data_IF_268341212726
#
_entry.id   IF_268341212726
#
_cell.length_a   1.000
_cell.length_b   1.000
_cell.length_c   1.000
_cell.angle_alpha   90.00
_cell.angle_beta   90.00
_cell.angle_gamma   90.00
#
_symmetry.space_group_name_H-M   'P 1'
#
loop_
_entity.id
_entity.type
_entity.pdbx_description
1 polymer ?
#
# COMPACT_ATOMS: atom_id res chain seq x y z
N UNK A 1 -31.49 16.81 40.57
CA UNK A 1 -31.49 17.25 39.08
C UNK A 1 -30.41 17.77 39.00
N UNK A 2 -28.72 17.25 38.54
CA UNK A 2 -27.75 18.49 38.42
C UNK A 2 -27.12 17.48 37.14
N UNK A 3 -27.58 17.26 36.03
CA UNK A 3 -26.97 16.70 34.74
C UNK A 3 -25.92 17.73 34.29
N UNK A 4 -24.31 16.79 34.35
CA UNK A 4 -23.16 16.83 33.33
C UNK A 4 -23.01 16.24 32.81
N UNK A 5 -23.62 15.63 31.58
CA UNK A 5 -22.87 15.14 30.65
C UNK A 5 -22.52 15.52 29.43
N UNK A 6 -21.10 16.07 29.32
CA UNK A 6 -20.35 15.95 27.81
C UNK A 6 -19.41 15.53 27.72
N UNK A 7 -19.11 14.42 27.36
CA UNK A 7 -18.06 13.54 26.88
C UNK A 7 -18.33 13.74 25.36
N UNK A 8 -18.34 14.54 24.27
CA UNK A 8 -17.90 14.54 23.04
C UNK A 8 -16.50 14.03 22.71
N UNK A 9 -16.31 12.59 22.66
CA UNK A 9 -15.55 11.81 22.16
C UNK A 9 -15.93 11.49 20.65
N UNK A 10 -15.61 12.50 19.57
CA UNK A 10 -15.59 12.01 18.42
C UNK A 10 -14.49 11.17 18.47
N UNK A 11 -14.68 9.58 18.32
CA UNK A 11 -13.37 9.01 17.65
C UNK A 11 -13.67 9.11 16.27
N UNK A 12 -12.77 10.20 15.41
CA UNK A 12 -12.38 10.11 13.95
C UNK A 12 -11.46 8.44 14.05
N UNK A 13 -12.03 7.53 13.62
CA UNK A 13 -11.47 6.19 13.37
C UNK A 13 -10.83 6.86 11.53
N UNK A 14 -9.75 7.30 11.89
CA UNK A 14 -9.16 7.34 9.93
C UNK A 14 -8.68 5.59 9.80
N UNK A 15 -9.09 5.29 7.98
CA UNK A 15 -8.48 3.92 7.65
C UNK A 15 -7.58 4.64 6.64
N UNK A 16 -6.54 4.74 6.35
CA UNK A 16 -5.66 4.49 5.30
C UNK A 16 -5.17 2.74 4.45
N UNK A 17 -5.34 2.88 3.44
CA UNK A 17 -4.71 1.84 2.35
C UNK A 17 -4.25 1.99 1.00
N UNK A 18 -3.36 1.26 1.12
CA UNK A 18 -2.59 1.18 -0.37
C UNK A 18 -2.83 0.52 -1.06
N UNK A 19 -4.01 0.09 -2.12
CA UNK A 19 -3.91 -0.73 -2.87
C UNK A 19 -3.61 -0.70 -4.06
N UNK A 20 -3.12 -1.78 -4.72
CA UNK A 20 -2.26 -1.87 -5.70
C UNK A 20 -2.51 -3.16 -7.04
N UNK A 21 -3.97 -3.60 -6.69
CA UNK A 21 -4.40 -4.71 -7.57
C UNK A 21 -6.42 -4.64 -7.42
N UNK A 22 -6.54 -4.64 -8.25
CA UNK A 22 -8.25 -4.91 -9.06
C UNK A 22 -8.68 -5.93 -7.85
N UNK A 23 -7.77 -7.14 -7.54
CA UNK A 23 -8.21 -8.27 -7.27
C UNK A 23 -8.21 -8.16 -5.63
N UNK A 24 -7.67 -7.27 -4.89
CA UNK A 24 -7.59 -6.87 -3.83
C UNK A 24 -8.74 -6.00 -3.17
N UNK A 25 -9.58 -5.46 -3.91
CA UNK A 25 -9.80 -4.37 -3.58
C UNK A 25 -11.34 -4.84 -2.24
N UNK A 26 -11.86 -5.69 -2.85
CA UNK A 26 -13.34 -6.14 -2.02
C UNK A 26 -13.40 -6.49 -0.83
N UNK A 27 -11.96 -7.36 -0.49
CA UNK A 27 -11.72 -7.90 0.76
C UNK A 27 -11.38 -7.02 1.25
N UNK A 28 -10.07 -6.23 0.80
CA UNK A 28 -9.62 -4.79 1.09
C UNK A 28 -10.26 -4.29 1.65
N UNK A 29 -11.64 -3.78 1.20
CA UNK A 29 -12.28 -2.58 1.43
C UNK A 29 -13.39 -3.03 2.79
N UNK A 30 -13.09 -4.15 2.66
CA UNK A 30 -14.32 -5.14 3.87
C UNK A 30 -13.35 -4.84 5.21
N UNK A 31 -12.32 -5.51 5.21
CA UNK A 31 -11.30 -5.79 6.07
C UNK A 31 -10.76 -3.86 6.62
N UNK A 32 -10.98 -3.18 5.90
CA UNK A 32 -10.79 -1.84 6.21
C UNK A 32 -11.80 -0.86 7.52
N UNK A 33 -13.13 -1.24 6.97
CA UNK A 33 -14.52 -1.11 7.71
C UNK A 33 -14.86 -2.15 9.19
N UNK A 34 -14.28 -3.62 9.08
CA UNK A 34 -14.55 -4.05 10.11
C UNK A 34 -14.11 -3.84 11.14
N UNK A 35 -12.68 -3.21 10.51
CA UNK A 35 -11.71 -2.29 11.87
C UNK A 35 -12.32 -1.11 12.44
N UNK A 36 -13.21 -0.51 11.44
CA UNK A 36 -13.88 1.12 12.03
C UNK A 36 -15.38 0.79 13.10
N UNK A 37 -16.30 -0.36 13.17
CA UNK A 37 -17.41 -0.64 13.15
C UNK A 37 -17.76 -1.36 14.29
N UNK A 38 -18.33 -0.84 15.22
CA UNK A 38 -19.04 -1.55 16.07
C UNK A 38 -20.40 -0.71 15.03
N UNK A 39 -20.98 -2.76 14.72
CA UNK A 39 -22.26 -2.97 14.18
C UNK A 39 -23.56 -1.63 14.53
N UNK A 40 -22.97 -0.27 13.72
CA UNK A 40 -24.25 0.67 13.12
C UNK A 40 -24.51 0.57 11.57
N UNK A 41 -25.37 0.02 11.16
CA UNK A 41 -25.65 0.05 9.73
C UNK A 41 -25.97 1.88 9.03
N UNK A 42 -26.33 2.64 10.04
CA UNK A 42 -26.29 4.06 9.92
C UNK A 42 -24.53 4.64 9.98
N UNK A 43 -23.70 4.53 9.77
CA UNK A 43 -22.32 4.76 9.86
C UNK A 43 -22.36 4.92 8.44
N UNK A 44 -22.26 6.13 8.46
CA UNK A 44 -21.74 7.10 7.31
C UNK A 44 -20.32 7.40 6.90
N UNK A 45 -19.28 7.19 5.82
CA UNK A 45 -17.88 7.50 5.79
C UNK A 45 -17.47 8.27 4.53
N UNK A 46 -16.79 9.40 5.11
CA UNK A 46 -16.08 10.17 4.18
C UNK A 46 -14.91 9.07 3.32
N UNK A 47 -15.00 9.31 2.18
CA UNK A 47 -14.07 8.68 1.29
C UNK A 47 -13.12 9.82 0.55
N UNK A 48 -11.65 9.67 0.33
CA UNK A 48 -10.41 9.98 -0.32
C UNK A 48 -9.76 8.94 -0.82
N UNK A 49 -10.03 9.35 -2.74
CA UNK A 49 -9.51 8.37 -3.35
C UNK A 49 -8.58 9.29 -4.42
N UNK A 50 -7.25 8.72 -4.30
CA UNK A 50 -5.81 9.57 -4.42
C UNK A 50 -5.16 8.69 -5.21
N UNK A 51 -4.75 9.38 -6.27
CA UNK A 51 -3.49 8.33 -7.03
C UNK A 51 -3.67 7.79 -8.13
N UNK A 52 -3.18 6.75 -8.58
CA UNK A 52 -3.09 5.93 -10.17
C UNK A 52 -2.63 7.56 -11.44
N UNK A 53 -2.92 7.32 -12.71
CA UNK A 53 -2.36 8.67 -13.40
C UNK A 53 -3.10 7.74 -15.13
N UNK A 54 -3.24 8.75 -16.05
CA UNK A 54 -3.57 8.00 -17.35
C UNK A 54 -2.22 7.42 -18.03
N UNK A 55 -1.94 6.31 -17.96
CA UNK A 55 -0.83 5.63 -18.70
C UNK A 55 -0.73 5.59 -20.16
N UNK A 56 0.20 6.37 -21.00
CA UNK A 56 -0.02 6.24 -22.48
C UNK A 56 0.34 4.87 -22.92
N UNK A 57 -0.78 4.91 -23.95
CA UNK A 57 -0.80 3.33 -24.72
C UNK A 57 0.31 3.54 -25.83
N UNK A 58 1.28 3.05 -25.59
CA UNK A 58 2.37 2.94 -27.11
C UNK A 58 1.57 2.88 -28.34
N UNK A 59 0.59 2.24 -28.42
CA UNK A 59 -0.26 1.79 -29.35
C UNK A 59 -0.38 3.36 -30.70
N UNK A 60 -0.27 4.69 -29.88
CA UNK A 60 -0.44 5.58 -31.39
C UNK A 60 0.76 5.49 -32.17
N UNK A 61 1.96 5.15 -32.16
CA UNK A 61 2.97 5.20 -33.06
C UNK A 61 3.01 4.78 -33.85
N UNK A 62 1.69 4.08 -34.84
CA UNK A 62 1.78 2.99 -35.77
C UNK A 62 0.22 3.32 -36.26
N UNK A 63 0.16 4.09 -37.15
CA UNK A 63 -0.96 4.25 -37.90
C UNK A 63 -1.59 3.16 -38.69
N UNK A 64 -2.04 2.28 -37.75
CA UNK A 64 -3.13 1.28 -38.19
C UNK A 64 -4.71 1.68 -37.44
N UNK A 65 -5.83 1.80 -38.43
CA UNK A 65 -6.88 2.27 -38.11
C UNK A 65 -7.26 0.26 -37.44
N UNK A 66 -8.35 0.39 -36.76
CA UNK A 66 -9.18 -0.53 -36.29
C UNK A 66 -9.37 -1.22 -35.06
N UNK A 67 -9.48 -0.48 -34.26
CA UNK A 67 -10.51 -1.67 -32.94
C UNK A 67 -11.19 -0.54 -32.14
N UNK A 68 -12.17 -0.32 -32.32
CA UNK A 68 -13.30 0.61 -31.08
C UNK A 68 -13.57 0.29 -29.45
N UNK A 69 -11.96 -1.08 -29.42
CA UNK A 69 -11.91 -0.70 -27.87
C UNK A 69 -11.11 0.79 -27.42
N UNK A 70 -11.40 1.33 -26.54
CA UNK A 70 -10.97 2.35 -26.34
C UNK A 70 -9.22 1.91 -25.56
N UNK A 71 -8.32 1.89 -26.77
CA UNK A 71 -7.20 1.99 -26.01
C UNK A 71 -6.35 2.44 -24.72
N UNK A 72 -7.32 3.07 -24.24
CA UNK A 72 -7.18 3.82 -22.72
C UNK A 72 -7.17 3.28 -21.16
N UNK A 73 -7.39 1.77 -21.87
CA UNK A 73 -8.08 1.02 -20.72
C UNK A 73 -7.12 -0.15 -20.31
N UNK A 74 -6.02 -0.03 -21.03
CA UNK A 74 -4.86 -1.48 -20.95
C UNK A 74 -4.03 -0.45 -20.08
N UNK A 75 -3.81 0.13 -19.39
CA UNK A 75 -3.02 1.05 -18.05
C UNK A 75 -3.47 0.03 -16.73
N UNK A 76 -2.26 -0.07 -15.78
CA UNK A 76 -2.62 -0.77 -14.15
C UNK A 76 -3.87 0.20 -13.26
N UNK A 77 -3.80 1.78 -13.92
CA UNK A 77 -4.51 2.50 -12.96
C UNK A 77 -5.77 2.63 -13.62
N UNK A 78 -6.35 2.45 -14.54
CA UNK A 78 -7.96 2.67 -14.89
C UNK A 78 -8.52 1.08 -14.01
N UNK A 79 -8.06 -0.04 -14.15
CA UNK A 79 -9.23 -1.36 -13.64
C UNK A 79 -8.99 -0.96 -12.48
N UNK A 80 -7.62 -0.72 -12.01
CA UNK A 80 -7.84 -0.84 -9.88
C UNK A 80 -8.91 0.28 -9.80
N UNK A 81 -8.82 1.78 -10.38
CA UNK A 81 -9.91 3.11 -9.76
C UNK A 81 -11.11 2.37 -10.33
N UNK A 82 -11.59 2.21 -11.29
CA UNK A 82 -12.80 1.56 -11.79
C UNK A 82 -13.76 0.40 -10.76
N UNK A 83 -12.56 -0.80 -10.55
CA UNK A 83 -13.14 -2.02 -9.49
C UNK A 83 -13.18 -0.75 -7.65
N UNK A 84 -12.63 -0.08 -7.23
CA UNK A 84 -12.15 0.77 -6.35
C UNK A 84 -14.07 1.41 -6.26
N UNK A 85 -14.47 2.54 -7.24
CA UNK A 85 -15.45 3.47 -7.73
C UNK A 85 -16.45 2.20 -7.34
N UNK A 86 -16.78 1.06 -8.24
CA UNK A 86 -17.17 -0.04 -8.05
C UNK A 86 -17.92 -0.51 -6.90
N UNK A 87 -17.06 -1.20 -6.18
CA UNK A 87 -17.01 -1.86 -4.91
C UNK A 87 -17.55 -1.01 -3.72
N UNK A 88 -17.25 0.41 -3.99
CA UNK A 88 -17.98 1.43 -2.73
C UNK A 88 -19.35 1.65 -3.28
N UNK A 89 -19.73 1.92 -4.72
CA UNK A 89 -20.86 1.77 -4.77
C UNK A 89 -21.83 0.70 -4.70
N UNK A 90 -21.21 -0.54 -4.86
CA UNK A 90 -22.17 -1.82 -4.92
C UNK A 90 -22.32 -2.17 -3.12
N UNK A 91 -21.82 -1.52 -2.45
CA UNK A 91 -21.94 -1.99 -0.79
C UNK A 91 -23.40 -1.04 -0.19
N UNK A 92 -23.72 -1.84 0.77
CA UNK A 92 -24.30 -1.54 1.84
C UNK A 92 -24.45 -0.23 2.48
N UNK A 93 -23.27 0.00 2.79
CA UNK A 93 -22.54 1.25 3.95
C UNK A 93 -22.77 2.33 2.98
N UNK A 94 -22.84 4.05 3.38
CA UNK A 94 -23.11 4.98 2.70
C UNK A 94 -21.47 5.67 2.81
N UNK A 95 -21.30 6.02 1.48
CA UNK A 95 -19.81 6.26 1.61
C UNK A 95 -20.15 7.96 0.76
N UNK A 96 -18.94 8.80 1.26
CA UNK A 96 -19.54 10.22 0.91
C UNK A 96 -18.08 10.44 0.59
N UNK A 97 -18.33 10.60 -1.15
CA UNK A 97 -16.72 11.01 -2.09
C UNK A 97 -16.46 12.44 -1.35
N UNK A 98 -15.48 12.64 -0.83
CA UNK A 98 -14.90 14.10 -0.54
C UNK A 98 -13.79 14.53 -1.16
N UNK A 99 -13.17 13.43 -1.74
CA UNK A 99 -11.55 13.71 -2.55
C UNK A 99 -11.30 12.76 -3.60
N UNK A 100 -11.50 12.85 -4.75
CA UNK A 100 -11.40 12.44 -6.48
C UNK A 100 -10.15 12.84 -7.12
N UNK A 101 -8.99 12.19 -6.58
CA UNK A 101 -8.11 12.95 -7.35
C UNK A 101 -7.34 11.86 -8.15
N UNK A 102 -7.45 11.01 -9.35
CA UNK A 102 -7.18 9.78 -9.95
C UNK A 102 -6.71 9.80 -11.13
N UNK A 103 -6.62 9.46 -12.03
CA UNK A 103 -6.27 9.27 -13.30
C UNK A 103 -5.77 11.01 -14.04
N UNK A 104 -7.09 10.99 -14.88
CA UNK A 104 -6.68 12.18 -15.59
C UNK A 104 -6.29 13.55 -14.51
N UNK A 105 -7.32 13.68 -13.28
CA UNK A 105 -6.70 14.64 -12.21
C UNK A 105 -5.49 14.38 -11.61
N UNK A 106 -5.13 13.69 -11.67
CA UNK A 106 -3.63 12.90 -11.39
C UNK A 106 -2.59 13.03 -12.29
N UNK A 107 -3.04 13.64 -13.35
CA UNK A 107 -1.97 13.21 -14.35
C UNK A 107 -1.34 14.41 -14.93
N UNK A 108 0.22 14.38 -15.26
CA UNK A 108 0.61 15.55 -15.93
C UNK A 108 1.37 14.69 -16.61
N UNK A 109 1.74 15.48 -18.18
CA UNK A 109 2.56 14.91 -19.57
C UNK A 109 4.23 16.15 -19.34
N UNK A 110 5.28 15.60 -19.79
CA UNK A 110 6.40 16.14 -20.36
C UNK A 110 6.50 16.56 -21.56
N UNK A 111 7.35 17.05 -22.12
CA UNK A 111 7.35 17.63 -23.33
C UNK A 111 7.60 16.05 -24.84
N UNK A 112 7.60 15.11 -24.31
CA UNK A 112 7.92 14.00 -24.53
C UNK A 112 6.24 13.13 -25.14
N UNK A 113 6.07 13.77 -24.38
CA UNK A 113 4.55 12.69 -24.06
C UNK A 113 3.94 11.81 -22.77
N UNK A 114 5.31 11.70 -22.18
CA UNK A 114 4.86 10.81 -21.35
C UNK A 114 3.98 11.35 -20.06
N UNK A 115 3.76 10.40 -19.42
CA UNK A 115 2.76 10.89 -18.47
C UNK A 115 3.10 10.48 -17.34
N UNK A 116 2.75 11.20 -16.04
CA UNK A 116 3.48 10.84 -14.90
C UNK A 116 2.10 11.36 -13.62
N UNK A 117 2.49 10.91 -12.08
CA UNK A 117 1.45 11.53 -11.46
C UNK A 117 2.08 12.91 -11.07
N UNK A 118 0.87 13.36 -10.92
CA UNK A 118 0.94 15.26 -9.81
C UNK A 118 1.50 14.55 -8.59
N UNK A 119 0.96 13.84 -7.71
CA UNK A 119 0.99 13.49 -6.38
C UNK A 119 1.35 11.81 -6.57
N UNK A 120 2.81 11.31 -5.93
CA UNK A 120 2.60 9.89 -5.69
C UNK A 120 2.72 9.36 -4.13
N UNK A 121 1.83 10.79 -3.02
CA UNK A 121 1.46 10.21 -1.83
C UNK A 121 0.69 11.69 -1.49
N UNK A 122 0.41 11.02 -0.15
CA UNK A 122 -0.67 12.04 0.83
C UNK A 122 -0.40 11.63 2.44
N UNK A 123 -0.32 12.35 3.25
CA UNK A 123 -0.43 12.24 4.75
C UNK A 123 -1.77 12.26 5.20
N UNK A 124 -2.62 12.03 6.24
CA UNK A 124 -3.90 12.28 6.84
C UNK A 124 -3.47 12.42 8.06
N UNK A 125 -4.11 14.08 8.71
CA UNK A 125 -3.92 14.44 9.81
C UNK A 125 -5.55 13.53 10.58
N UNK A 126 -4.96 13.10 11.33
CA UNK A 126 -6.20 11.77 11.95
C UNK A 126 -6.96 12.21 12.71
N UNK A 127 -7.02 13.39 13.48
CA UNK A 127 -7.49 14.26 14.27
C UNK A 127 -8.97 15.24 13.62
N UNK A 128 -8.26 15.87 12.35
CA UNK A 128 -9.33 16.41 11.63
C UNK A 128 -9.72 16.17 10.51
N UNK A 129 -9.31 14.68 9.50
CA UNK A 129 -9.41 13.90 8.33
C UNK A 129 -9.01 14.85 7.12
N UNK A 130 -7.89 16.01 7.26
CA UNK A 130 -7.34 16.56 6.47
C UNK A 130 -6.52 15.90 5.89
N UNK A 131 -6.31 15.73 4.35
CA UNK A 131 -5.53 15.02 3.53
C UNK A 131 -4.46 16.03 2.67
N UNK A 132 -3.02 16.32 2.59
CA UNK A 132 -2.31 16.70 2.28
C UNK A 132 -1.41 16.21 1.94
N UNK A 133 -0.65 16.69 0.68
CA UNK A 133 0.34 16.17 -0.68
C UNK A 133 1.11 16.13 0.35
N UNK A 134 2.16 14.21 -0.07
CA UNK A 134 3.25 14.42 0.89
C UNK A 134 3.88 13.78 -0.07
N UNK A 135 5.56 13.43 0.51
CA UNK A 135 6.50 12.97 -0.22
C UNK A 135 7.83 12.66 0.95
N UNK A 136 7.61 10.88 1.02
CA UNK A 136 8.23 10.31 2.02
C UNK A 136 9.71 9.68 2.04
N UNK A 137 10.57 10.74 2.03
CA UNK A 137 12.42 9.93 1.59
C UNK A 137 12.63 8.79 2.64
N UNK A 138 13.47 8.16 2.52
CA UNK A 138 13.78 6.96 3.19
C UNK A 138 14.19 6.92 4.78
N UNK A 139 14.19 7.93 4.99
CA UNK A 139 14.25 8.50 6.56
C UNK A 139 13.23 8.63 7.34
N UNK A 140 11.71 9.13 6.66
CA UNK A 140 10.26 9.00 7.19
C UNK A 140 9.94 7.88 6.83
N UNK A 141 9.81 6.42 6.82
CA UNK A 141 9.50 5.69 6.30
C UNK A 141 9.21 4.92 7.84
N UNK A 142 8.19 3.86 7.80
CA UNK A 142 8.04 3.66 9.00
C UNK A 142 9.03 2.47 9.45
N UNK A 143 9.13 2.12 10.70
CA UNK A 143 9.69 1.00 11.28
C UNK A 143 9.69 -0.24 10.33
N UNK A 144 11.20 -1.06 10.23
CA UNK A 144 11.56 -2.23 9.40
C UNK A 144 10.87 -2.40 7.90
N UNK A 145 10.91 -1.15 7.67
CA UNK A 145 10.53 -0.63 5.62
C UNK A 145 11.10 -1.96 4.96
N UNK A 146 12.35 -2.50 4.91
CA UNK A 146 12.82 -3.58 4.00
C UNK A 146 11.72 -4.77 3.91
N UNK A 147 11.62 -5.25 5.90
CA UNK A 147 11.07 -6.52 5.45
C UNK A 147 9.16 -6.09 5.36
N UNK A 148 8.79 -4.85 5.80
CA UNK A 148 7.21 -4.26 4.92
C UNK A 148 7.16 -4.61 3.22
N UNK A 149 8.14 -4.20 2.89
CA UNK A 149 7.74 -4.52 1.44
C UNK A 149 8.29 -5.53 1.31
N UNK A 150 8.91 -6.69 1.51
CA UNK A 150 9.53 -7.62 1.00
C UNK A 150 7.90 -8.73 1.11
N UNK A 151 7.32 -9.06 2.15
CA UNK A 151 5.80 -9.14 2.92
C UNK A 151 5.10 -8.80 1.51
N UNK A 152 5.08 -7.22 1.24
CA UNK A 152 4.00 -6.83 0.06
C UNK A 152 4.61 -8.18 -1.35
N UNK A 153 5.48 -7.99 -1.71
CA UNK A 153 6.03 -8.74 -2.95
C UNK A 153 6.05 -10.24 -2.78
N UNK A 154 5.99 -10.87 -2.12
CA UNK A 154 6.34 -12.23 -1.49
C UNK A 154 5.15 -12.99 -0.98
N UNK A 155 3.44 -12.09 -0.23
CA UNK A 155 2.64 -12.63 0.49
C UNK A 155 1.79 -13.21 -0.61
N UNK A 156 2.23 -13.66 -1.87
CA UNK A 156 1.00 -14.12 -3.32
C UNK A 156 1.87 -15.19 -2.55
N UNK A 157 3.14 -16.33 -2.22
CA UNK A 157 3.14 -17.06 -2.00
C UNK A 157 2.94 -18.03 -0.65
N UNK A 158 2.36 -17.50 0.40
CA UNK A 158 1.74 -17.25 1.77
C UNK A 158 0.24 -17.50 1.50
N UNK A 159 -0.26 -18.45 1.45
CA UNK A 159 -1.90 -18.95 1.97
C UNK A 159 -2.41 -18.09 3.12
N UNK A 160 -1.64 -17.57 3.87
CA UNK A 160 -2.23 -16.98 5.41
C UNK A 160 -2.60 -15.77 4.55
N UNK A 161 -1.94 -15.21 3.64
CA UNK A 161 -2.32 -13.58 2.90
C UNK A 161 -3.01 -13.87 1.82
N UNK A 162 -3.82 -14.61 1.05
CA UNK A 162 -4.29 -14.51 0.04
C UNK A 162 -5.76 -13.48 -0.06
N UNK A 163 -5.36 -12.49 -0.86
CA UNK A 163 -6.28 -11.47 -0.98
C UNK A 163 -6.78 -10.56 0.30
N UNK A 164 -5.56 -10.42 0.95
CA UNK A 164 -5.68 -9.72 2.49
C UNK A 164 -5.16 -8.68 2.29
N UNK A 165 -5.14 -7.61 2.61
CA UNK A 165 -4.61 -6.13 3.21
C UNK A 165 -3.49 -6.32 4.46
N UNK A 166 -2.08 -6.27 4.23
CA UNK A 166 -1.17 -6.48 5.25
C UNK A 166 -0.88 -5.00 6.34
N UNK A 167 -1.42 -5.24 6.70
CA UNK A 167 -1.98 -4.69 8.41
C UNK A 167 -0.56 -4.93 9.32
N UNK A 168 -0.14 -3.21 9.58
CA UNK A 168 0.80 -3.52 10.47
C UNK A 168 0.96 -2.61 11.40
N UNK A 169 -0.15 -2.03 11.62
CA UNK A 169 -0.35 -0.92 12.61
C UNK A 169 -1.52 -1.94 13.46
N UNK A 170 -1.54 -1.85 14.84
CA UNK A 170 -2.31 -1.64 16.07
C UNK A 170 -2.96 -0.93 16.86
N UNK A 171 -3.57 -0.33 16.50
CA UNK A 171 -4.33 0.74 17.19
C UNK A 171 -4.88 0.74 18.54
N UNK A 172 -5.17 -0.39 18.73
CA UNK A 172 -5.27 -0.71 20.70
C UNK A 172 -4.29 -0.73 21.01
N UNK A 173 -2.94 -1.37 20.98
CA UNK A 173 -1.65 -1.24 21.45
C UNK A 173 -0.90 0.43 21.28
N UNK A 174 -1.43 0.83 20.40
CA UNK A 174 0.07 1.84 19.48
C UNK A 174 0.93 1.69 19.39
N UNK A 175 0.98 0.56 18.39
CA UNK A 175 2.00 -0.22 18.13
C UNK A 175 2.46 -0.79 16.62
N UNK A 176 3.42 -0.36 15.98
CA UNK A 176 3.28 -1.28 14.40
C UNK A 176 3.65 -3.36 14.98
N UNK A 177 2.97 -3.83 14.39
CA UNK A 177 2.92 -5.36 14.11
C UNK A 177 3.11 -5.93 13.05
N UNK A 178 4.16 -6.34 12.67
CA UNK A 178 4.58 -6.22 11.43
C UNK A 178 4.20 -7.85 11.73
N UNK A 179 3.47 -8.79 11.03
CA UNK A 179 3.32 -10.17 11.03
C UNK A 179 3.89 -11.32 10.27
N UNK A 180 4.10 -12.12 10.81
CA UNK A 180 4.99 -13.34 9.61
C UNK A 180 4.26 -13.60 8.40
N UNK A 181 5.31 -13.48 7.29
CA UNK A 181 5.16 -13.60 6.10
C UNK A 181 6.05 -15.11 5.81
N UNK A 182 5.87 -16.07 4.83
CA UNK A 182 6.44 -16.83 4.66
C UNK A 182 7.13 -16.76 3.17
N UNK A 183 8.04 -16.95 2.84
CA UNK A 183 8.72 -16.70 1.71
C UNK A 183 9.63 -18.22 1.52
N UNK A 184 9.69 -18.91 0.15
CA UNK A 184 9.95 -19.37 -0.18
C UNK A 184 11.54 -19.40 -0.84
N UNK A 185 12.65 -20.70 -1.22
CA UNK A 185 13.69 -20.52 -1.56
C UNK A 185 13.73 -20.38 -3.10
N UNK A 186 12.19 -20.38 -3.89
CA UNK A 186 12.49 -19.47 -4.88
C UNK A 186 12.48 -18.08 -4.88
N UNK A 187 12.03 -17.67 -3.63
CA UNK A 187 12.48 -16.01 -3.76
C UNK A 187 14.09 -15.80 -3.63
N UNK A 188 14.84 -16.81 -3.25
CA UNK A 188 15.76 -16.38 -2.79
C UNK A 188 16.35 -16.55 -4.59
N UNK A 189 16.30 -17.18 -4.96
CA UNK A 189 16.67 -17.43 -6.49
C UNK A 189 16.44 -16.34 -7.64
N UNK A 190 15.08 -15.98 -7.29
CA UNK A 190 14.09 -14.75 -8.09
C UNK A 190 14.95 -13.48 -7.57
N UNK A 191 15.53 -13.33 -6.09
CA UNK A 191 15.87 -12.43 -5.82
C UNK A 191 17.98 -12.42 -6.69
N UNK A 192 18.57 -13.67 -6.55
CA UNK A 192 19.76 -13.71 -7.19
C UNK A 192 20.24 -13.21 -8.90
N UNK A 193 18.86 -13.79 -9.47
CA UNK A 193 18.58 -13.60 -10.64
C UNK A 193 18.40 -11.88 -11.06
N UNK A 194 17.55 -11.16 -10.41
CA UNK A 194 17.44 -9.84 -10.69
C UNK A 194 18.29 -8.88 -9.77
N UNK A 195 19.37 -9.51 -9.15
CA UNK A 195 19.91 -8.58 -8.34
C UNK A 195 21.31 -8.58 -9.34
N UNK A 196 21.54 -8.89 -10.66
CA UNK A 196 22.35 -8.74 -11.52
C UNK A 196 22.03 -7.67 -12.91
N UNK A 197 20.85 -7.51 -12.94
CA UNK A 197 20.63 -6.79 -13.78
C UNK A 197 20.30 -6.24 -14.07
N UNK A 198 20.67 -4.85 -15.07
CA UNK A 198 20.73 -3.49 -14.93
C UNK A 198 19.23 -2.54 -14.63
N UNK A 199 19.26 -1.44 -14.13
CA UNK A 199 18.43 -0.14 -13.51
C UNK A 199 17.62 -0.91 -14.57
N UNK A 200 17.53 -0.44 -15.84
CA UNK A 200 16.62 -0.40 -16.83
C UNK A 200 16.26 -1.81 -17.31
N UNK A 201 16.67 -2.69 -17.03
CA UNK A 201 16.13 -3.98 -17.23
C UNK A 201 15.27 -3.71 -15.98
N UNK A 202 15.79 -3.79 -14.57
CA UNK A 202 14.48 -3.68 -13.27
C UNK A 202 13.62 -2.70 -13.30
N UNK A 203 13.63 -2.02 -14.03
CA UNK A 203 12.54 -0.96 -14.21
C UNK A 203 11.56 -1.48 -15.02
N UNK A 204 11.81 -2.10 -16.09
CA UNK A 204 10.89 -2.68 -17.39
C UNK A 204 10.56 -3.92 -16.83
N UNK A 205 10.99 -4.91 -15.77
CA UNK A 205 10.32 -6.55 -15.70
C UNK A 205 9.33 -5.88 -14.52
N UNK A 206 10.01 -5.27 -13.43
CA UNK A 206 9.86 -4.84 -12.28
C UNK A 206 8.41 -3.83 -11.77
N UNK A 207 8.80 -2.77 -12.67
CA UNK A 207 7.78 -1.82 -12.82
C UNK A 207 6.59 -1.80 -13.33
N UNK A 208 5.42 -1.62 -12.60
CA UNK A 208 4.05 -1.43 -13.59
C UNK A 208 4.15 -0.17 -14.42
N UNK A 209 4.97 1.17 -14.05
CA UNK A 209 5.38 1.96 -14.66
C UNK A 209 6.51 2.37 -14.88
N UNK A 210 7.52 2.01 -15.87
CA UNK A 210 8.74 2.20 -15.76
C UNK A 210 9.62 3.71 -15.91
N UNK A 211 9.06 4.42 -16.04
CA UNK A 211 9.22 5.96 -16.43
C UNK A 211 8.93 6.84 -15.36
N UNK A 212 7.56 6.28 -14.20
CA UNK A 212 7.12 7.17 -13.59
C UNK A 212 7.81 7.05 -11.97
N UNK A 213 8.47 5.89 -12.38
CA UNK A 213 8.91 5.48 -10.68
C UNK A 213 10.01 6.41 -9.96
N UNK A 214 9.97 6.65 -8.07
CA UNK A 214 10.85 7.53 -7.91
C UNK A 214 12.17 6.93 -8.18
N UNK A 215 12.71 8.17 -8.00
CA UNK A 215 14.23 7.83 -8.12
C UNK A 215 15.25 6.59 -7.38
N UNK A 216 14.50 6.60 -6.36
CA UNK A 216 14.58 5.24 -5.31
C UNK A 216 14.69 4.07 -5.68
N UNK A 217 13.40 3.74 -6.57
CA UNK A 217 12.83 2.63 -6.65
C UNK A 217 13.85 1.40 -7.09
N UNK A 218 14.87 1.10 -7.77
CA UNK A 218 15.54 0.65 -8.26
C UNK A 218 16.76 0.01 -7.07
N UNK A 219 17.08 0.80 -6.20
CA UNK A 219 17.21 0.74 -5.22
C UNK A 219 17.31 0.38 -4.13
N UNK A 220 15.77 0.76 -3.61
CA UNK A 220 14.61 -0.08 -2.66
C UNK A 220 14.22 -1.75 -2.91
N UNK A 221 14.59 -2.07 -4.73
CA UNK A 221 14.34 -3.66 -4.79
C UNK A 221 15.61 -4.42 -4.53
N UNK A 222 16.99 -3.67 -4.66
CA UNK A 222 18.21 -4.16 -3.88
C UNK A 222 18.15 -4.84 -3.13
N UNK A 223 17.64 -3.58 -2.86
CA UNK A 223 18.04 -3.64 -0.52
C UNK A 223 17.13 -4.93 -0.50
N UNK A 224 15.84 -4.73 -0.94
CA UNK A 224 14.75 -6.09 -0.94
C UNK A 224 15.44 -7.55 -1.00
N UNK A 225 16.44 -7.34 -2.65
CA UNK A 225 16.65 -8.73 -2.89
C UNK A 225 17.90 -9.04 -2.02
N UNK A 226 18.55 -8.17 -1.81
CA UNK A 226 19.94 -8.76 -0.81
C UNK A 226 19.75 -9.09 0.67
N UNK A 227 18.40 -8.09 1.11
CA UNK A 227 17.88 -8.97 2.96
C UNK A 227 17.28 -10.34 1.96
N UNK A 228 16.77 -10.77 1.07
CA UNK A 228 16.12 -12.25 0.98
C UNK A 228 17.60 -13.10 0.10
N UNK A 229 18.71 -13.02 -0.22
CA UNK A 229 19.38 -13.53 -0.34
C UNK A 229 20.47 -13.71 0.92
N UNK A 230 20.60 -13.09 2.23
CA UNK A 230 20.74 -13.05 3.53
C UNK A 230 20.18 -13.69 4.03
N UNK A 231 18.55 -13.60 4.06
CA UNK A 231 17.63 -14.32 5.07
C UNK A 231 17.04 -15.38 4.23
N UNK A 232 17.60 -16.10 3.36
CA UNK A 232 17.00 -17.36 2.49
C UNK A 232 15.82 -18.49 3.04
N UNK A 233 15.30 -17.97 4.51
CA UNK A 233 14.69 -18.35 5.97
C UNK A 233 13.75 -17.44 6.54
N UNK A 234 12.21 -17.22 6.11
CA UNK A 234 11.75 -16.63 6.49
C UNK A 234 11.75 -16.57 8.16
N UNK A 235 12.08 -17.91 8.90
CA UNK A 235 11.95 -18.42 9.92
C UNK A 235 13.16 -17.26 10.55
N UNK A 236 14.49 -16.84 10.08
CA UNK A 236 15.15 -16.07 10.74
C UNK A 236 14.65 -14.32 11.20
N UNK A 237 13.78 -14.04 10.07
CA UNK A 237 12.95 -12.58 10.54
C UNK A 237 12.27 -12.71 10.82
N UNK A 238 10.90 -14.15 11.13
CA UNK A 238 9.82 -13.86 11.99
C UNK A 238 10.28 -15.56 13.05
N UNK A 239 11.16 -15.48 14.19
CA UNK A 239 11.45 -16.99 14.62
C UNK A 239 10.21 -17.12 15.30
N UNK A 240 10.02 -18.32 15.37
CA UNK A 240 8.73 -18.77 16.19
C UNK A 240 7.14 -18.51 16.00
N UNK A 241 7.62 -18.27 14.77
CA UNK A 241 6.23 -16.98 13.98
C UNK A 241 5.85 -15.93 14.93
N UNK A 242 6.80 -15.43 15.21
CA UNK A 242 6.44 -14.29 16.05
C UNK A 242 6.51 -12.83 15.36
N UNK A 243 5.25 -12.25 15.37
CA UNK A 243 5.54 -10.57 14.75
C UNK A 243 6.34 -9.94 15.53
N UNK A 244 7.31 -9.22 14.05
CA UNK A 244 7.99 -7.79 14.90
C UNK A 244 7.58 -7.09 15.46
N UNK A 245 7.60 -6.74 16.44
CA UNK A 245 6.31 -5.60 17.23
C UNK A 245 7.65 -4.34 17.10
N UNK A 246 7.00 -2.75 17.43
CA UNK A 246 7.66 -2.00 17.84
C UNK A 246 6.89 -0.90 18.11
N UNK A 247 7.30 -0.48 19.33
CA UNK A 247 6.31 0.90 20.38
C UNK A 247 7.08 1.81 20.17
N UNK A 248 6.38 2.83 20.70
CA UNK A 248 6.73 4.09 20.35
C UNK A 248 7.32 4.81 21.89
N UNK A 249 8.55 5.02 21.83
CA UNK A 249 9.70 5.35 22.89
C UNK A 249 9.05 7.17 23.18
N UNK A 250 9.08 7.44 24.66
CA UNK A 250 8.97 8.90 25.42
C UNK A 250 9.35 9.84 24.35
N UNK A 251 10.02 10.01 23.57
CA UNK A 251 11.07 10.71 22.29
C UNK A 251 10.25 10.68 20.91
N UNK A 252 9.04 9.73 20.42
CA UNK A 252 8.35 9.43 19.72
C UNK A 252 9.39 8.48 18.54
N UNK A 253 10.01 8.25 18.92
CA UNK A 253 10.84 7.18 17.93
C UNK A 253 10.40 5.84 17.93
N UNK A 254 9.94 4.79 17.33
CA UNK A 254 9.90 3.56 17.35
C UNK A 254 10.79 2.76 17.29
N UNK A 255 10.68 1.76 18.42
CA UNK A 255 11.98 0.84 19.10
C UNK A 255 11.23 -0.74 18.95
N UNK A 256 11.99 -1.60 18.31
CA UNK A 256 11.85 -3.20 18.10
C UNK A 256 12.25 -3.71 19.76
N UNK A 257 10.35 -4.04 20.01
CA UNK A 257 10.35 -5.17 21.03
C UNK A 257 11.21 -6.21 20.75
N UNK A 258 11.82 -6.67 21.94
CA UNK A 258 12.77 -7.87 21.75
C UNK A 258 11.61 -8.95 22.36
N UNK A 259 11.54 -10.05 22.16
CA UNK A 259 10.48 -11.04 22.43
C UNK A 259 11.45 -12.31 23.43
N UNK A 260 11.31 -11.78 24.66
CA UNK A 260 11.69 -12.60 25.37
C UNK A 260 11.27 -14.08 25.78
N UNK A 261 11.97 -14.72 25.13
CA UNK A 261 12.12 -15.97 24.63
C UNK A 261 12.54 -16.82 26.08
N UNK A 262 12.19 -17.43 26.83
CA UNK A 262 12.38 -18.32 27.64
C UNK A 262 13.63 -18.67 27.77
N UNK A 263 14.70 -19.32 28.14
CA UNK A 263 15.88 -19.98 28.23
C UNK A 263 15.30 -21.19 27.97
N UNK A 264 15.45 -22.32 27.48
CA UNK A 264 15.26 -24.00 27.24
C UNK A 264 16.06 -23.85 28.55
#
# INVERSE_FOLDING_TARGET
MECKDWEFVARLLTSVAHMDSPNIVEMGLSQMLSSLVANSLETEFDVHLIGGFEEVSLQQANGSAISESPAYLDGYSFPLCSKIVHTLWSRHEKFHLRTLCVLGHNTRRDSDGNTYPFFNGFAVETASGIVIPAIFDGTSRCPDEIVRRIRVSVSYEDANWNEKLLETYDCGSDCFKIAPCRWTLRQYHIALSLLNCSDSEILSTCSTSPTAEAPDFVDNLRRQWTYLIEHPHWTETFPTKQARTFARSSDGKWIRQEVYGVLV
#
